data_IF_490135069071
#
_entry.id   IF_490135069071
#
_cell.length_a   1.000
_cell.length_b   1.000
_cell.length_c   1.000
_cell.angle_alpha   90.00
_cell.angle_beta   90.00
_cell.angle_gamma   90.00
#
_symmetry.space_group_name_H-M   'P 1'
#
loop_
_entity.id
_entity.type
_entity.pdbx_description
1 polymer ?
#
# COMPACT_ATOMS: atom_id res chain seq x y z
N UNK A 1 25.45 3.08 1.60
CA UNK A 1 24.67 4.32 1.59
C UNK A 1 23.28 3.61 2.79
N UNK A 2 23.05 4.81 3.41
CA UNK A 2 22.26 4.20 4.78
C UNK A 2 20.91 3.86 3.93
N UNK A 3 20.40 4.14 3.14
CA UNK A 3 19.54 4.09 2.25
C UNK A 3 19.77 3.55 1.12
N UNK A 4 19.25 1.77 1.04
CA UNK A 4 19.55 1.11 -0.05
C UNK A 4 18.15 1.02 -0.81
N UNK A 5 18.77 0.48 -1.89
CA UNK A 5 17.74 0.51 -3.38
C UNK A 5 16.44 -0.25 -2.61
N UNK A 6 16.22 -1.33 -1.69
CA UNK A 6 14.92 -1.76 -1.16
C UNK A 6 14.46 -0.93 -0.87
N UNK A 7 14.83 0.52 0.03
CA UNK A 7 13.94 1.50 0.81
C UNK A 7 13.31 2.49 -0.97
N UNK A 8 14.25 2.32 -1.94
CA UNK A 8 13.92 3.35 -3.09
C UNK A 8 12.72 2.18 -3.47
N UNK A 9 12.62 1.04 -3.78
CA UNK A 9 11.48 0.27 -4.23
C UNK A 9 10.47 0.15 -3.07
N UNK A 10 10.53 -0.04 -2.09
CA UNK A 10 9.86 0.14 -0.96
C UNK A 10 9.29 1.47 -1.26
N UNK A 11 9.34 2.37 -1.33
CA UNK A 11 8.32 3.70 -1.27
C UNK A 11 8.31 3.93 -3.09
N UNK A 12 8.76 3.77 -4.06
CA UNK A 12 7.66 2.99 -5.40
C UNK A 12 6.80 2.20 -5.29
N UNK A 13 6.76 1.17 -4.75
CA UNK A 13 5.88 0.70 -4.75
C UNK A 13 4.89 0.70 -3.61
N UNK A 14 4.70 1.45 -2.51
CA UNK A 14 4.02 2.14 -1.12
C UNK A 14 3.00 3.38 -2.09
N UNK A 15 4.09 4.01 -3.05
CA UNK A 15 3.80 5.18 -3.72
C UNK A 15 2.71 4.66 -4.98
N UNK A 16 2.87 3.91 -5.26
CA UNK A 16 1.77 3.28 -6.96
C UNK A 16 0.52 2.62 -6.08
N UNK A 17 0.56 1.49 -4.95
CA UNK A 17 -0.16 1.03 -4.04
C UNK A 17 -1.30 1.97 -3.82
N UNK A 18 -0.77 3.46 -3.19
CA UNK A 18 -1.85 4.12 -2.77
C UNK A 18 -1.71 5.00 -3.75
N UNK A 19 -1.38 5.62 -4.88
CA UNK A 19 -1.80 6.51 -5.95
C UNK A 19 -3.06 5.81 -6.67
N UNK A 20 -2.58 4.21 -6.74
CA UNK A 20 -3.92 3.89 -7.73
C UNK A 20 -4.83 3.33 -6.46
N UNK A 21 -4.75 3.49 -5.55
CA UNK A 21 -6.04 3.82 -4.74
C UNK A 21 -6.98 4.87 -4.29
N UNK A 22 -5.88 6.15 -4.82
CA UNK A 22 -6.77 7.19 -4.38
C UNK A 22 -7.29 7.55 -6.17
N UNK A 23 -6.74 7.29 -7.11
CA UNK A 23 -7.24 7.47 -8.32
C UNK A 23 -9.18 6.12 -8.74
N UNK A 24 -8.59 5.11 -7.92
CA UNK A 24 -9.64 3.98 -7.84
C UNK A 24 -11.01 4.74 -7.11
N UNK A 25 -10.55 5.43 -5.99
CA UNK A 25 -11.82 5.74 -5.46
C UNK A 25 -12.34 7.46 -5.98
N UNK A 26 -11.22 7.88 -6.64
CA UNK A 26 -12.17 9.27 -6.84
C UNK A 26 -12.47 8.82 -8.21
N UNK A 27 -12.76 8.02 -9.09
CA UNK A 27 -12.98 7.25 -10.05
C UNK A 27 -14.61 7.22 -10.07
N UNK A 28 -14.39 6.63 -8.68
CA UNK A 28 -15.40 5.93 -8.17
C UNK A 28 -16.86 7.22 -7.81
N UNK A 29 -16.19 7.99 -7.48
CA UNK A 29 -17.10 9.28 -7.67
C UNK A 29 -17.26 10.10 -8.54
N UNK A 30 -16.64 10.07 -9.60
CA UNK A 30 -16.55 11.33 -10.30
C UNK A 30 -17.36 10.58 -12.15
N UNK A 31 -16.99 9.46 -12.10
CA UNK A 31 -17.37 8.91 -13.71
C UNK A 31 -18.62 7.58 -12.60
N UNK A 32 -19.00 7.01 -11.83
CA UNK A 32 -19.97 6.03 -11.64
C UNK A 32 -19.89 4.92 -12.48
N UNK A 33 -20.13 3.69 -12.47
CA UNK A 33 -19.93 2.42 -13.19
C UNK A 33 -19.72 1.94 -14.35
N UNK A 34 -19.09 3.01 -15.75
CA UNK A 34 -18.92 2.96 -16.19
C UNK A 34 -17.32 2.72 -16.59
N UNK A 35 -16.95 3.19 -15.45
CA UNK A 35 -15.16 3.00 -15.68
C UNK A 35 -15.02 1.71 -14.46
N UNK A 36 -16.02 0.83 -14.30
CA UNK A 36 -15.81 -0.15 -13.63
C UNK A 36 -14.36 -1.33 -13.54
N UNK A 37 -14.07 -1.76 -15.12
CA UNK A 37 -12.91 -2.57 -15.40
C UNK A 37 -11.65 -1.78 -14.32
N UNK A 38 -11.64 -0.64 -15.22
CA UNK A 38 -10.63 0.06 -14.57
C UNK A 38 -10.17 0.12 -13.26
N UNK A 39 -11.36 0.33 -12.30
CA UNK A 39 -11.52 0.40 -10.66
C UNK A 39 -10.84 -0.91 -10.12
N UNK A 40 -11.10 -2.02 -11.14
CA UNK A 40 -11.06 -3.83 -10.37
C UNK A 40 -9.38 -3.32 -10.99
N UNK A 41 -9.02 -3.28 -12.12
CA UNK A 41 -7.52 -3.49 -12.05
C UNK A 41 -6.54 -2.52 -11.29
N UNK A 42 -7.27 -1.30 -10.92
CA UNK A 42 -6.46 -0.22 -9.72
C UNK A 42 -7.14 -0.61 -8.59
N UNK A 43 -7.73 -1.16 -8.30
CA UNK A 43 -7.70 -2.02 -6.89
C UNK A 43 -6.97 -3.10 -6.83
N UNK A 44 -6.79 -3.92 -7.84
CA UNK A 44 -5.70 -5.22 -7.88
C UNK A 44 -4.76 -4.84 -7.47
N UNK A 45 -3.67 -3.95 -8.60
CA UNK A 45 -2.72 -3.13 -8.23
C UNK A 45 -2.25 -2.74 -7.67
N UNK A 46 -3.09 -1.85 -7.03
CA UNK A 46 -2.89 -1.14 -5.42
C UNK A 46 -2.86 -2.49 -4.50
N UNK A 47 -3.24 -3.19 -4.60
CA UNK A 47 -2.99 -4.36 -3.68
C UNK A 47 -1.75 -4.97 -3.47
N UNK A 48 -1.36 -5.47 -4.78
CA UNK A 48 -0.51 -6.29 -5.46
C UNK A 48 0.68 -5.49 -5.23
N UNK A 49 1.02 -4.19 -5.16
CA UNK A 49 2.21 -3.02 -4.61
C UNK A 49 2.30 -2.95 -3.39
N UNK A 50 1.28 -2.44 -2.55
CA UNK A 50 1.28 -2.95 -1.20
C UNK A 50 1.41 -3.83 -0.43
N UNK A 51 1.37 -4.92 -1.09
CA UNK A 51 2.12 -6.04 -0.76
C UNK A 51 3.56 -6.24 -1.17
N UNK A 52 3.77 -6.25 -1.76
CA UNK A 52 5.10 -5.85 -2.58
C UNK A 52 6.05 -5.04 -1.56
N UNK A 53 5.36 -3.73 -1.67
CA UNK A 53 5.92 -2.78 -0.12
C UNK A 53 6.47 -3.35 1.03
N UNK A 54 5.67 -4.09 1.65
CA UNK A 54 5.79 -4.52 2.72
C UNK A 54 6.44 -5.39 3.18
N UNK A 55 6.91 -6.62 1.85
CA UNK A 55 7.82 -7.85 1.20
C UNK A 55 9.45 -6.62 1.41
N UNK A 56 9.29 -5.62 0.96
CA UNK A 56 10.19 -5.18 0.86
C UNK A 56 11.36 -4.50 2.00
N UNK A 57 10.07 -3.69 2.32
CA UNK A 57 10.20 -3.24 3.90
C UNK A 57 10.42 -4.44 5.36
N UNK A 58 10.29 -5.36 4.80
CA UNK A 58 10.88 -6.61 5.54
C UNK A 58 12.23 -7.00 5.41
N UNK A 59 12.37 -6.85 4.21
CA UNK A 59 13.66 -7.99 3.27
C UNK A 59 14.91 -6.61 4.00
N UNK A 60 14.17 -5.09 3.79
CA UNK A 60 15.41 -4.50 4.34
C UNK A 60 15.47 -4.38 6.03
N UNK A 61 14.62 -4.55 6.62
CA UNK A 61 14.51 -4.86 8.10
C UNK A 61 15.17 -5.94 8.61
N UNK A 62 15.87 -7.26 7.65
CA UNK A 62 16.60 -8.37 7.81
C UNK A 62 15.94 -9.37 8.84
N UNK A 63 14.95 -9.14 9.65
CA UNK A 63 13.82 -9.68 10.78
C UNK A 63 12.55 -9.15 10.77
N UNK A 64 12.00 -10.51 10.00
CA UNK A 64 10.30 -10.10 10.03
C UNK A 64 9.68 -9.89 11.19
N UNK A 65 10.01 -10.45 11.75
CA UNK A 65 9.56 -10.05 13.46
C UNK A 65 9.60 -8.66 14.04
N UNK A 66 10.69 -8.00 13.59
CA UNK A 66 10.53 -6.48 13.88
C UNK A 66 9.24 -5.93 13.30
N UNK A 67 8.20 -5.95 12.39
CA UNK A 67 7.42 -5.52 12.14
C UNK A 67 6.45 -4.53 13.04
N UNK A 68 6.29 -5.90 13.76
CA UNK A 68 5.68 -5.87 15.49
C UNK A 68 6.57 -4.34 16.33
N UNK A 69 7.72 -4.61 16.32
CA UNK A 69 8.31 -3.41 16.76
C UNK A 69 8.46 -2.11 16.07
N UNK A 70 7.97 -2.03 14.86
CA UNK A 70 8.06 -1.19 14.49
C UNK A 70 7.02 0.05 14.49
N UNK A 71 5.73 -0.55 15.35
CA UNK A 71 4.87 0.20 15.85
C UNK A 71 5.37 0.82 17.31
N UNK A 72 6.22 0.36 17.96
CA UNK A 72 6.80 1.07 18.99
C UNK A 72 7.53 2.70 19.61
N UNK A 73 7.73 3.06 18.24
CA UNK A 73 7.85 4.33 18.47
C UNK A 73 6.84 5.39 17.23
N UNK A 74 5.64 5.82 17.79
CA UNK A 74 4.79 6.84 16.91
C UNK A 74 5.37 7.94 16.64
N UNK A 75 6.41 8.79 16.98
CA UNK A 75 7.18 9.59 16.22
C UNK A 75 8.01 9.62 15.02
N UNK A 76 8.26 8.11 14.76
CA UNK A 76 8.97 7.83 13.78
C UNK A 76 7.89 8.01 12.56
N UNK A 77 8.94 8.32 11.47
CA UNK A 77 7.81 8.22 10.17
C UNK A 77 7.70 6.90 9.52
N UNK A 78 8.74 6.21 10.04
CA UNK A 78 8.88 4.69 9.51
C UNK A 78 7.16 4.01 10.08
N UNK A 79 7.24 4.07 10.89
CA UNK A 79 5.61 3.89 12.12
C UNK A 79 4.53 4.21 11.08
N UNK A 80 4.78 5.51 10.85
CA UNK A 80 3.38 5.95 10.00
C UNK A 80 2.99 5.61 8.96
N UNK A 81 4.33 5.07 7.66
CA UNK A 81 4.62 4.51 6.87
C UNK A 81 3.90 2.84 6.81
N UNK A 82 3.76 2.24 7.93
CA UNK A 82 3.67 0.85 8.45
C UNK A 82 2.18 1.38 8.59
N UNK A 83 1.81 1.72 9.22
CA UNK A 83 0.48 2.25 9.58
C UNK A 83 -0.57 2.21 8.83
N UNK A 84 -0.02 3.03 8.29
CA UNK A 84 -1.23 3.69 6.35
C UNK A 84 -0.83 2.11 5.67
N UNK A 85 0.18 2.07 5.27
CA UNK A 85 0.26 0.70 4.38
C UNK A 85 -0.88 -0.53 4.67
N UNK A 86 -0.08 -0.56 6.11
CA UNK A 86 -1.70 -1.80 7.07
C UNK A 86 -2.76 -1.38 6.87
N UNK A 87 -3.36 -0.33 6.76
CA UNK A 87 -4.73 0.49 6.70
C UNK A 87 -5.28 -0.04 5.37
N UNK A 88 -4.07 0.40 4.45
CA UNK A 88 -4.46 0.27 2.82
C UNK A 88 -4.75 -1.30 2.53
N UNK A 89 -4.14 -2.10 3.16
CA UNK A 89 -4.19 -3.56 2.73
C UNK A 89 -5.60 -3.72 3.14
N UNK A 90 -6.23 -3.85 4.19
CA UNK A 90 -7.61 -4.90 4.57
C UNK A 90 -8.77 -3.49 3.54
N UNK A 91 -8.52 -1.99 3.58
CA UNK A 91 -9.47 -1.30 2.88
C UNK A 91 -9.53 -1.88 1.13
N UNK A 92 -8.36 -1.89 0.91
CA UNK A 92 -8.03 -2.05 -0.87
C UNK A 92 -8.71 -3.56 -0.88
N UNK A 93 -8.86 -4.63 -0.07
CA UNK A 93 -9.37 -5.94 -0.06
C UNK A 93 -10.73 -6.37 -0.15
N UNK A 94 -11.42 -5.34 0.83
CA UNK A 94 -12.15 -4.59 1.35
C UNK A 94 -13.02 -4.22 -0.28
N UNK A 95 -12.44 -3.23 -0.54
CA UNK A 95 -12.57 -2.64 -2.23
C UNK A 95 -12.71 -3.25 -3.20
N UNK A 96 -12.11 -4.53 -2.98
CA UNK A 96 -12.08 -5.46 -4.22
C UNK A 96 -13.00 -6.43 -4.26
N UNK A 97 -13.45 -6.67 -2.84
CA UNK A 97 -14.44 -7.53 -2.62
C UNK A 97 -16.05 -7.13 -2.61
N UNK A 98 -16.33 -5.44 -2.22
CA UNK A 98 -17.22 -5.17 -2.12
C UNK A 98 -17.52 -3.98 -3.69
N UNK A 99 -16.72 -4.05 -4.23
CA UNK A 99 -17.13 -3.87 -5.91
C UNK A 99 -17.36 -4.92 -6.81
N UNK A 100 -18.85 -4.66 -6.65
CA UNK A 100 -19.32 -6.03 -7.75
C UNK A 100 -18.69 -5.94 -8.75
#
# INVERSE_FOLDING_TARGET
>A
MPWGALIAAALYFGGMGGGAFIVASTTSFVSGEDFREIMKFGAYVGLVATALCGLCLSAHAGHPERLLYMYSNPMSMITFGTAVITSILPIGLIYATFLP
#
